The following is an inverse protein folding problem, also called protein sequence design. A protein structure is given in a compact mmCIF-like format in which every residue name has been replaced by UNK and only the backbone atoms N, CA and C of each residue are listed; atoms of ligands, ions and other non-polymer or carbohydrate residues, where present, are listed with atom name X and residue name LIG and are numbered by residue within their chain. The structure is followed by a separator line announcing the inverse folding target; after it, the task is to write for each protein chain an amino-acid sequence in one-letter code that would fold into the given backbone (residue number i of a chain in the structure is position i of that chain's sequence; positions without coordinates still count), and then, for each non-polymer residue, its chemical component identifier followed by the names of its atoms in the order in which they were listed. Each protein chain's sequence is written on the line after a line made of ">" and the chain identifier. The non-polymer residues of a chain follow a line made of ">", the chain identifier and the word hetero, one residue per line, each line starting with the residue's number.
data_IF_070674941273
#
_entry.id   IF_070674941273
#
_cell.length_a   1.000
_cell.length_b   1.000
_cell.length_c   1.000
_cell.angle_alpha   90.00
_cell.angle_beta   90.00
_cell.angle_gamma   90.00
#
_symmetry.space_group_name_H-M   'P 1'
#
loop_
_entity.id
_entity.type
_entity.pdbx_description
1 polymer ?
#
# COMPACT_ATOMS: atom_id res chain seq x y z
N UNK A 1 20.02 42.59 16.20
CA UNK A 1 18.68 41.70 16.33
C UNK A 1 18.19 41.45 14.71
N UNK A 2 18.42 40.60 14.24
CA UNK A 2 17.91 40.31 13.14
C UNK A 2 16.73 39.37 13.11
N UNK A 3 15.35 40.01 12.74
CA UNK A 3 14.53 39.54 12.87
C UNK A 3 14.38 38.56 11.77
N UNK A 4 13.88 37.53 12.41
CA UNK A 4 13.86 36.49 11.09
C UNK A 4 12.80 36.51 10.38
N UNK A 5 12.59 36.73 8.94
CA UNK A 5 11.64 37.16 8.47
C UNK A 5 10.41 35.98 7.95
N UNK A 6 9.11 35.89 7.76
CA UNK A 6 8.16 34.67 8.09
C UNK A 6 8.50 33.85 7.30
N UNK A 7 8.89 32.47 7.31
CA UNK A 7 9.30 31.50 6.72
C UNK A 7 8.18 30.67 5.63
N UNK A 8 8.61 30.85 4.32
CA UNK A 8 7.77 30.64 3.14
C UNK A 8 7.22 29.37 3.25
N UNK A 9 5.74 29.59 3.38
CA UNK A 9 4.83 28.02 3.36
C UNK A 9 5.17 26.88 2.13
N UNK A 10 6.59 27.62 1.32
CA UNK A 10 7.24 26.39 0.40
C UNK A 10 7.97 25.28 1.33
N UNK A 11 8.72 26.15 2.12
CA UNK A 11 9.53 25.54 3.20
C UNK A 11 8.89 24.09 3.75
N UNK A 12 7.92 23.97 4.26
CA UNK A 12 7.15 23.01 4.73
C UNK A 12 7.03 22.03 3.57
N UNK A 13 6.93 22.39 2.49
CA UNK A 13 7.03 20.90 1.20
C UNK A 13 8.26 20.10 1.03
N UNK A 14 9.62 20.76 1.37
CA UNK A 14 11.02 20.11 0.94
C UNK A 14 10.96 19.07 1.59
N UNK A 15 10.16 18.55 2.89
CA UNK A 15 10.92 17.19 3.78
C UNK A 15 9.30 16.38 3.70
N UNK A 16 9.30 15.69 2.20
CA UNK A 16 8.34 14.56 2.52
C UNK A 16 9.00 13.06 3.03
N UNK A 17 8.26 13.46 4.36
CA UNK A 17 8.73 12.51 5.35
C UNK A 17 9.39 11.04 4.22
N UNK A 18 9.94 10.11 4.75
CA UNK A 18 10.33 9.08 4.01
C UNK A 18 9.11 7.74 4.14
N UNK A 19 8.36 7.82 2.79
CA UNK A 19 7.03 6.91 3.16
C UNK A 19 7.62 5.73 2.91
N UNK A 20 7.46 4.92 4.36
CA UNK A 20 7.91 3.31 4.57
C UNK A 20 6.83 2.43 3.48
N UNK A 21 7.43 1.46 3.41
CA UNK A 21 7.34 0.81 1.82
C UNK A 21 6.04 -0.01 2.00
N UNK A 22 5.13 0.98 0.78
CA UNK A 22 4.16 0.90 0.47
C UNK A 22 4.43 0.45 -1.47
N UNK A 23 3.74 -0.29 -1.65
CA UNK A 23 4.28 -0.62 -3.02
C UNK A 23 3.51 0.66 -4.32
N UNK A 24 4.33 0.97 -4.51
CA UNK A 24 4.03 2.09 -5.96
C UNK A 24 2.38 1.84 -6.38
N UNK A 25 1.64 2.88 -6.07
CA UNK A 25 0.58 2.48 -7.08
C UNK A 25 0.71 3.15 -8.70
N UNK A 26 0.19 2.39 -9.68
CA UNK A 26 -0.17 2.43 -10.90
C UNK A 26 0.16 3.62 -11.48
N UNK A 27 -1.11 4.60 -10.84
CA UNK A 27 -1.04 5.89 -11.04
C UNK A 27 0.06 7.16 -10.95
N UNK A 28 0.72 6.74 -9.80
CA UNK A 28 2.35 7.37 -9.54
C UNK A 28 3.33 7.05 -10.64
N UNK A 29 2.87 6.07 -11.14
CA UNK A 29 4.16 5.29 -11.77
C UNK A 29 3.61 6.09 -13.99
N UNK A 30 2.11 6.07 -14.03
CA UNK A 30 1.94 6.67 -15.14
C UNK A 30 2.45 8.51 -15.32
N UNK A 31 2.10 9.02 -13.57
CA UNK A 31 2.55 10.60 -13.99
C UNK A 31 4.29 10.39 -14.43
N UNK A 32 4.66 9.24 -13.15
CA UNK A 32 6.70 9.66 -13.70
C UNK A 32 6.77 9.41 -15.07
N UNK A 33 6.11 8.01 -15.93
CA UNK A 33 6.27 7.74 -16.90
C UNK A 33 5.92 8.98 -18.11
N UNK A 34 4.94 9.82 -17.88
CA UNK A 34 4.58 11.25 -18.50
C UNK A 34 5.57 12.04 -18.90
N UNK A 35 6.16 12.50 -16.99
CA UNK A 35 7.25 13.18 -16.60
C UNK A 35 8.66 12.85 -17.51
N UNK A 36 8.68 11.91 -18.00
CA UNK A 36 10.10 11.06 -18.40
C UNK A 36 10.18 11.36 -19.81
N UNK A 37 8.75 11.08 -20.74
CA UNK A 37 8.06 11.28 -21.81
C UNK A 37 8.55 13.39 -22.36
N UNK A 38 7.97 14.28 -20.92
CA UNK A 38 8.50 15.53 -21.52
C UNK A 38 9.86 15.50 -21.57
N UNK A 39 10.99 14.84 -21.53
CA UNK A 39 12.42 14.86 -20.97
C UNK A 39 12.80 15.38 -20.28
N UNK A 40 12.13 15.06 -18.87
CA UNK A 40 12.63 15.37 -17.86
C UNK A 40 13.68 14.68 -17.16
N UNK A 41 15.04 15.16 -16.74
CA UNK A 41 16.11 14.41 -15.98
C UNK A 41 15.38 12.99 -14.59
N UNK A 42 15.63 12.04 -14.59
CA UNK A 42 15.55 10.94 -13.37
C UNK A 42 15.48 11.64 -12.05
N UNK A 43 16.04 12.46 -11.72
CA UNK A 43 16.69 13.47 -10.55
C UNK A 43 15.51 13.96 -10.50
N UNK A 44 14.71 14.86 -11.12
CA UNK A 44 13.87 15.72 -11.64
C UNK A 44 11.71 14.85 -11.72
N UNK A 45 11.66 13.71 -11.94
CA UNK A 45 10.98 13.23 -12.16
C UNK A 45 10.77 12.57 -10.99
N UNK A 46 11.57 12.23 -10.08
CA UNK A 46 11.75 11.71 -8.47
C UNK A 46 11.16 12.73 -7.67
N UNK A 47 11.87 14.23 -7.92
CA UNK A 47 11.21 14.95 -6.77
C UNK A 47 10.12 15.16 -7.33
N UNK A 48 9.38 15.35 -8.06
CA UNK A 48 8.23 15.75 -9.03
C UNK A 48 7.33 14.65 -8.29
N UNK A 49 7.68 13.70 -8.24
CA UNK A 49 6.90 12.35 -7.77
C UNK A 49 6.83 11.85 -6.38
N UNK A 50 7.57 12.25 -5.76
CA UNK A 50 8.45 12.12 -4.59
C UNK A 50 8.56 10.85 -4.46
N UNK A 51 9.36 10.12 -6.01
CA UNK A 51 10.60 8.70 -5.77
C UNK A 51 11.83 8.68 -5.61
N UNK A 52 12.06 7.78 -5.17
CA UNK A 52 13.82 7.72 -5.19
C UNK A 52 13.98 7.68 -6.76
N UNK A 53 14.99 8.11 -6.86
CA UNK A 53 15.39 8.28 -8.49
C UNK A 53 15.91 6.81 -8.99
N UNK A 54 16.13 5.70 -7.95
CA UNK A 54 16.38 4.13 -8.29
C UNK A 54 14.96 3.88 -8.58
N UNK A 55 13.93 3.97 -8.06
CA UNK A 55 12.91 3.38 -8.44
C UNK A 55 12.45 4.38 -9.94
N UNK A 56 12.41 5.28 -10.26
CA UNK A 56 12.44 5.77 -11.55
C UNK A 56 13.05 4.93 -12.81
N UNK A 57 14.22 4.92 -12.69
CA UNK A 57 15.30 3.74 -12.84
C UNK A 57 14.75 2.26 -13.32
N UNK A 58 14.36 1.58 -12.11
CA UNK A 58 13.37 0.77 -12.21
C UNK A 58 12.28 0.36 -13.09
N UNK A 59 11.55 1.25 -13.11
CA UNK A 59 10.34 1.66 -13.95
C UNK A 59 10.16 1.82 -15.20
N UNK A 60 11.59 2.70 -15.32
CA UNK A 60 11.49 2.66 -17.05
C UNK A 60 12.83 1.48 -17.74
N UNK A 61 13.22 0.79 -17.10
CA UNK A 61 14.01 -0.34 -17.58
C UNK A 61 13.00 -1.50 -17.92
N UNK A 62 12.31 -1.30 -16.76
CA UNK A 62 11.21 -2.29 -16.78
C UNK A 62 9.60 -1.91 -18.26
N UNK A 63 9.51 -1.12 -18.16
CA UNK A 63 8.66 -0.36 -19.17
C UNK A 63 7.26 -1.10 -18.56
N UNK A 64 6.99 -1.50 -17.47
CA UNK A 64 5.59 -2.17 -16.81
C UNK A 64 5.26 -1.48 -15.75
N UNK A 65 4.12 -1.50 -15.28
CA UNK A 65 3.56 -1.01 -14.15
C UNK A 65 3.75 -2.06 -13.03
N UNK A 66 3.61 -1.38 -11.65
CA UNK A 66 3.60 -2.02 -10.63
C UNK A 66 2.76 -3.53 -10.23
N UNK A 67 1.37 -2.98 -11.23
CA UNK A 67 0.62 -4.32 -11.04
C UNK A 67 1.04 -5.49 -11.92
N UNK A 68 1.51 -4.76 -13.19
CA UNK A 68 2.59 -6.24 -14.05
C UNK A 68 3.34 -6.64 -13.45
N UNK A 69 3.86 -6.14 -12.65
CA UNK A 69 5.07 -6.46 -12.31
C UNK A 69 4.83 -7.46 -10.68
N UNK A 70 4.00 -7.84 -10.50
CA UNK A 70 3.17 -8.85 -9.57
C UNK A 70 3.64 -9.79 -10.16
N UNK A 71 4.68 -10.67 -9.57
CA UNK A 71 4.55 -12.20 -9.80
C UNK A 71 3.99 -13.09 -8.37
N UNK A 72 3.15 -13.65 -8.60
CA UNK A 72 2.58 -14.74 -7.46
C UNK A 72 3.45 -14.62 -6.68
N UNK A 73 3.52 -14.69 -5.45
CA UNK A 73 4.53 -15.29 -4.24
C UNK A 73 4.72 -16.45 -4.50
N UNK A 74 5.35 -16.88 -4.37
CA UNK A 74 5.26 -18.80 -4.36
C UNK A 74 5.90 -19.20 -2.90
N UNK A 75 6.12 -18.06 -2.03
CA UNK A 75 6.50 -18.38 -0.59
C UNK A 75 5.98 -19.23 0.11
N UNK A 76 4.89 -19.84 -0.38
CA UNK A 76 4.40 -20.42 0.79
C UNK A 76 5.21 -21.82 0.35
N UNK A 77 6.67 -22.12 1.43
CA UNK A 77 7.39 -23.49 1.45
C UNK A 77 6.79 -24.57 2.25
N UNK A 78 5.66 -24.50 3.17
CA UNK A 78 4.95 -25.14 3.61
C UNK A 78 3.88 -25.51 3.76
N UNK A 79 3.09 -27.05 3.13
CA UNK A 79 2.09 -27.43 3.73
C UNK A 79 1.24 -26.21 4.59
N UNK A 80 -0.05 -25.83 4.71
CA UNK A 80 -0.96 -25.11 5.93
C UNK A 80 -1.15 -27.04 6.83
N UNK A 81 -0.48 -25.94 8.10
CA UNK A 81 -0.04 -27.70 8.96
C UNK A 81 -1.90 -27.47 9.45
N UNK A 82 -2.71 -26.81 8.94
CA UNK A 82 -4.38 -27.16 9.82
C UNK A 82 -5.53 -26.74 8.84
N UNK A 83 -4.41 -27.73 7.69
CA UNK A 83 -5.60 -28.45 6.29
C UNK A 83 -6.42 -29.94 7.80
N UNK A 84 -5.59 -30.33 8.48
CA UNK A 84 -6.10 -31.53 8.89
C UNK A 84 -6.79 -31.05 10.34
N UNK A 85 -6.49 -30.32 10.98
CA UNK A 85 -6.97 -29.71 12.05
C UNK A 85 -8.65 -29.10 11.82
N UNK A 86 -8.65 -28.53 10.48
CA UNK A 86 -9.98 -27.44 9.79
C UNK A 86 -11.00 -28.53 10.22
N UNK A 87 -11.25 -29.66 9.78
CA UNK A 87 -12.46 -30.32 9.40
C UNK A 87 -13.09 -30.38 11.20
N UNK A 88 -11.75 -30.59 12.26
CA UNK A 88 -12.47 -30.53 13.58
C UNK A 88 -12.49 -29.29 14.30
N UNK A 89 -11.92 -28.20 13.91
CA UNK A 89 -12.52 -27.15 14.50
C UNK A 89 -13.74 -26.48 13.39
N UNK A 90 -14.21 -26.75 12.51
CA UNK A 90 -15.67 -26.67 11.87
C UNK A 90 -16.60 -27.42 12.76
N UNK A 91 -16.23 -28.84 13.19
CA UNK A 91 -17.46 -29.57 13.79
C UNK A 91 -17.33 -28.85 15.16
N UNK A 92 -16.46 -28.41 15.64
CA UNK A 92 -16.85 -27.47 16.79
C UNK A 92 -17.41 -26.44 16.91
N UNK A 93 -17.38 -25.50 15.92
CA UNK A 93 -17.83 -24.73 15.24
C UNK A 93 -19.49 -24.64 15.39
N UNK A 94 -19.78 -25.71 14.49
CA UNK A 94 -21.37 -25.85 14.64
C UNK A 94 -21.72 -26.68 15.23
N UNK A 95 -20.74 -27.69 16.58
CA UNK A 95 -21.46 -27.98 17.98
C UNK A 95 -21.63 -26.57 18.78
N UNK A 96 -21.04 -25.66 18.69
CA UNK A 96 -21.49 -24.61 20.17
C UNK A 96 -21.65 -22.99 19.06
N UNK A 97 -22.58 -22.66 18.50
CA UNK A 97 -23.21 -21.51 18.24
C UNK A 97 -22.57 -20.53 18.76
N UNK A 98 -22.12 -20.39 20.28
CA UNK A 98 -22.00 -19.50 21.23
C UNK A 98 -20.38 -19.23 21.20
N UNK A 99 -19.99 -20.02 21.08
CA UNK A 99 -18.44 -19.55 20.29
C UNK A 99 -18.04 -18.67 19.30
N UNK A 100 -19.15 -18.66 18.19
CA UNK A 100 -19.32 -17.33 17.26
C UNK A 100 -19.23 -16.65 17.38
N UNK A 101 -20.46 -16.54 18.49
CA UNK A 101 -20.98 -15.27 19.30
C UNK A 101 -19.61 -13.63 19.16
N UNK A 102 -18.26 -14.37 19.22
CA UNK A 102 -17.21 -13.25 19.57
C UNK A 102 -16.94 -12.84 18.30
N UNK A 103 -17.13 -13.36 16.71
CA UNK A 103 -17.25 -12.96 15.71
C UNK A 103 -17.98 -12.33 14.63
N UNK A 104 -19.58 -12.65 15.23
CA UNK A 104 -20.33 -11.52 14.94
C UNK A 104 -20.87 -10.93 15.69
N UNK A 105 -19.89 -10.48 16.63
CA UNK A 105 -20.20 -8.99 17.77
C UNK A 105 -19.65 -7.74 17.32
N UNK A 106 -18.32 -8.84 16.51
CA UNK A 106 -17.37 -7.24 15.73
C UNK A 106 -17.54 -6.84 14.79
N UNK A 107 -18.40 -7.57 13.96
CA UNK A 107 -18.69 -7.43 12.26
C UNK A 107 -19.97 -6.74 12.59
N UNK A 108 -20.95 -7.13 13.42
CA UNK A 108 -22.20 -5.86 13.59
C UNK A 108 -21.90 -4.44 14.33
N UNK A 109 -20.83 -4.21 15.16
CA UNK A 109 -21.03 -3.27 15.75
C UNK A 109 -19.64 -2.31 14.61
N UNK A 110 -18.92 -3.11 13.48
CA UNK A 110 -18.08 -2.25 12.94
C UNK A 110 -19.01 -1.79 11.38
N UNK A 111 -20.23 -2.62 10.94
CA UNK A 111 -21.00 -2.93 9.72
C UNK A 111 -22.63 -2.31 10.21
N UNK A 112 -22.54 -1.85 11.07
CA UNK A 112 -24.00 -1.39 11.63
C UNK A 112 -24.88 0.07 11.56
N UNK A 113 -24.02 1.05 11.14
CA UNK A 113 -23.78 2.52 11.70
C UNK A 113 -23.63 3.35 10.14
N UNK A 114 -23.57 2.41 8.81
CA UNK A 114 -23.20 3.08 7.56
C UNK A 114 -24.28 2.06 6.44
N UNK A 115 -25.35 1.76 6.80
CA UNK A 115 -26.42 1.80 5.78
C UNK A 115 -28.17 2.03 5.79
N UNK A 116 -27.49 3.36 7.12
CA UNK A 116 -29.27 3.99 7.03
C UNK A 116 -28.45 5.06 7.44
N UNK A 117 -28.58 6.31 6.38
CA UNK A 117 -28.68 7.09 5.84
C UNK A 117 -28.42 7.22 4.20
#
# INVERSE_FOLDING_TARGET
>A
MKRAGPIPVWLLFIVQPPQGGHMKQDGEIRLLLEERRKGTSQKLAAARTGMSERTVRKYERAGKLPSQMKAPTTHRTRTNPFLTDWPWVQAQLQRDPALQAKTELLSNLVYGVLWEI
#
